data_IF_299277138763
#
_entry.id   IF_299277138763
#
_cell.length_a   1.000
_cell.length_b   1.000
_cell.length_c   1.000
_cell.angle_alpha   90.00
_cell.angle_beta   90.00
_cell.angle_gamma   90.00
#
_symmetry.space_group_name_H-M   'P 1'
#
loop_
_entity.id
_entity.type
_entity.pdbx_description
1 polymer ?
#
# COMPACT_ATOMS: atom_id res chain seq x y z
N UNK A 1 -46.32 5.46 14.07
CA UNK A 1 -45.54 5.45 14.76
C UNK A 1 -44.24 4.54 13.98
N UNK A 2 -43.33 5.18 13.73
CA UNK A 2 -42.20 4.63 13.28
C UNK A 2 -41.51 3.26 13.48
N UNK A 3 -41.88 2.53 12.63
CA UNK A 3 -40.93 1.27 13.56
C UNK A 3 -39.73 1.70 13.45
N UNK A 4 -38.52 1.04 14.86
CA UNK A 4 -37.54 0.90 15.53
C UNK A 4 -36.68 0.05 13.89
N UNK A 5 -35.76 1.01 13.76
CA UNK A 5 -34.97 0.86 12.59
C UNK A 5 -33.90 -0.58 13.13
N UNK A 6 -34.10 -1.50 12.89
CA UNK A 6 -33.60 -2.45 12.68
C UNK A 6 -31.95 -1.97 12.98
N UNK A 7 -31.33 -2.09 14.40
CA UNK A 7 -29.63 -2.40 14.42
C UNK A 7 -29.10 -3.48 13.82
N UNK A 8 -27.78 -3.06 13.14
CA UNK A 8 -26.94 -4.36 12.14
C UNK A 8 -26.28 -5.46 13.34
N UNK A 9 -26.42 -6.57 12.70
CA UNK A 9 -25.65 -7.42 12.81
C UNK A 9 -23.90 -6.97 13.52
N UNK A 10 -23.64 -8.01 14.42
CA UNK A 10 -21.85 -7.71 14.54
C UNK A 10 -21.14 -8.11 13.44
N UNK A 11 -21.79 -9.52 12.49
CA UNK A 11 -20.81 -9.63 11.22
C UNK A 11 -21.06 -8.50 9.85
N UNK A 12 -22.43 -8.06 9.95
CA UNK A 12 -22.49 -6.85 8.99
C UNK A 12 -21.66 -5.57 9.90
N UNK A 13 -21.53 -5.50 10.78
CA UNK A 13 -20.62 -4.39 11.37
C UNK A 13 -19.04 -4.86 10.96
N UNK A 14 -18.30 -5.51 11.10
CA UNK A 14 -17.43 -6.20 10.84
C UNK A 14 -17.51 -6.08 9.33
N UNK A 15 -18.18 -6.41 8.56
CA UNK A 15 -17.64 -6.39 7.18
C UNK A 15 -17.85 -5.12 6.48
N UNK A 16 -18.77 -4.48 7.27
CA UNK A 16 -18.47 -3.06 6.50
C UNK A 16 -17.52 -2.30 7.05
N UNK A 17 -16.80 -2.10 8.27
CA UNK A 17 -15.04 -2.02 8.60
C UNK A 17 -14.38 -2.53 7.70
N UNK A 18 -14.31 -3.74 7.39
CA UNK A 18 -13.45 -4.09 6.68
C UNK A 18 -13.17 -3.39 5.17
N UNK A 19 -14.46 -3.43 4.73
CA UNK A 19 -14.91 -2.54 3.08
C UNK A 19 -14.20 -1.39 3.73
N UNK A 20 -14.41 0.11 4.54
CA UNK A 20 -13.67 1.21 5.12
C UNK A 20 -12.50 0.80 5.05
N UNK A 21 -12.06 -0.48 5.35
CA UNK A 21 -10.50 -0.49 5.59
C UNK A 21 -9.74 -0.18 4.50
N UNK A 22 -10.35 -1.48 3.34
CA UNK A 22 -9.98 -1.18 2.07
C UNK A 22 -10.28 -0.27 1.36
N UNK A 23 -11.11 0.90 1.14
CA UNK A 23 -11.17 1.73 1.06
C UNK A 23 -10.38 3.02 1.24
N UNK A 24 -10.29 3.58 2.35
CA UNK A 24 -8.86 4.14 3.41
C UNK A 24 -7.54 3.37 2.63
N UNK A 25 -7.33 2.22 2.54
CA UNK A 25 -5.94 1.66 1.80
C UNK A 25 -5.88 2.25 0.74
N UNK A 26 -6.84 2.45 -0.35
CA UNK A 26 -6.39 2.34 -1.78
C UNK A 26 -6.59 3.95 -1.67
N UNK A 27 -7.00 4.95 -1.17
CA UNK A 27 -7.00 6.28 -1.11
C UNK A 27 -7.02 6.91 -0.25
N UNK A 28 -5.77 6.83 0.95
CA UNK A 28 -5.64 7.56 2.45
C UNK A 28 -5.50 8.64 2.31
N UNK A 29 -5.37 9.68 0.91
CA UNK A 29 -5.66 10.80 1.24
C UNK A 29 -6.98 11.88 1.14
N UNK A 30 -8.11 10.70 0.42
CA UNK A 30 -8.90 11.18 0.90
C UNK A 30 -9.81 10.93 2.04
N UNK A 31 -9.45 10.10 2.77
CA UNK A 31 -10.19 8.73 3.95
C UNK A 31 -9.61 9.87 5.12
N UNK A 32 -9.02 11.13 5.06
CA UNK A 32 -8.15 11.35 6.36
C UNK A 32 -6.67 10.73 6.63
N UNK A 33 -5.90 9.76 5.98
CA UNK A 33 -4.59 9.86 6.15
C UNK A 33 -4.32 8.55 6.83
N UNK A 34 -3.26 8.59 7.11
CA UNK A 34 -2.97 7.14 7.99
C UNK A 34 -3.68 6.90 9.66
N UNK A 35 -3.88 8.33 10.30
CA UNK A 35 -4.71 8.29 11.07
C UNK A 35 -5.98 7.86 10.78
N UNK A 36 -6.65 8.01 9.62
CA UNK A 36 -7.97 6.88 9.71
C UNK A 36 -7.70 5.90 9.21
N UNK A 37 -7.01 5.22 8.90
CA UNK A 37 -6.64 3.58 8.41
C UNK A 37 -5.90 3.16 9.95
N UNK A 38 -5.42 3.59 10.86
CA UNK A 38 -5.16 3.51 12.18
C UNK A 38 -6.04 3.44 13.13
N UNK A 39 -6.94 4.32 12.68
CA UNK A 39 -8.36 4.01 13.36
C UNK A 39 -9.49 2.73 13.21
N UNK A 40 -9.79 2.98 11.54
CA UNK A 40 -10.61 0.83 11.41
C UNK A 40 -10.15 0.61 11.95
N UNK A 41 -8.54 -0.03 12.07
CA UNK A 41 -7.96 -1.63 12.77
C UNK A 41 -7.85 -1.39 13.78
N UNK A 42 -8.39 -0.03 14.91
CA UNK A 42 -8.57 -0.25 15.99
C UNK A 42 -9.84 -0.92 16.55
N UNK A 43 -10.99 -0.26 15.65
CA UNK A 43 -12.17 -0.86 15.56
C UNK A 43 -12.51 -1.99 14.94
N UNK A 44 -11.85 -2.66 13.92
CA UNK A 44 -11.41 -4.21 14.18
C UNK A 44 -11.14 -5.25 14.87
N UNK A 45 -9.89 -4.39 15.39
CA UNK A 45 -9.36 -5.09 16.91
C UNK A 45 -10.51 -5.06 17.66
N UNK A 46 -10.80 -4.03 18.42
CA UNK A 46 -12.08 -4.02 19.30
C UNK A 46 -13.29 -5.23 19.09
N UNK A 47 -13.35 -5.51 17.69
CA UNK A 47 -14.61 -6.04 17.18
C UNK A 47 -14.30 -7.65 17.32
N UNK A 48 -12.21 -8.00 17.01
CA UNK A 48 -12.43 -9.45 17.54
C UNK A 48 -11.78 -9.25 18.68
N UNK A 49 -11.77 -9.08 20.22
CA UNK A 49 -11.65 -8.62 21.06
C UNK A 49 -10.85 -8.38 21.30
N UNK A 50 -9.52 -7.45 21.04
CA UNK A 50 -8.31 -7.46 21.05
C UNK A 50 -8.28 -5.68 21.63
N UNK A 51 -9.19 -4.64 22.12
CA UNK A 51 -8.90 -3.57 22.69
C UNK A 51 -7.90 -3.19 22.56
N UNK A 52 -7.67 -2.52 22.22
CA UNK A 52 -6.09 -1.18 22.20
C UNK A 52 -4.79 -1.98 21.98
N UNK A 53 -4.59 -3.21 21.18
CA UNK A 53 -3.82 -3.68 20.88
C UNK A 53 -3.17 -3.15 19.42
N UNK A 54 -3.36 -2.39 19.09
CA UNK A 54 -2.73 -1.94 18.12
C UNK A 54 -1.60 -1.54 18.00
N UNK A 55 -0.86 -0.85 19.10
CA UNK A 55 0.23 -0.41 19.24
C UNK A 55 1.05 -1.46 19.56
N UNK A 56 1.42 -2.52 20.17
CA UNK A 56 1.71 -4.31 19.74
C UNK A 56 1.64 -4.74 18.82
N UNK A 57 0.50 -5.03 17.97
CA UNK A 57 0.34 -5.56 16.63
C UNK A 57 0.37 -5.16 15.30
N UNK A 58 0.77 -3.77 15.63
CA UNK A 58 0.36 -2.81 14.02
C UNK A 58 1.89 -2.03 14.44
N UNK A 59 1.74 -1.13 15.14
CA UNK A 59 2.90 -0.17 15.26
C UNK A 59 4.06 -0.21 15.21
N UNK A 60 4.73 -1.06 16.81
CA UNK A 60 5.35 -1.39 17.21
C UNK A 60 6.68 -2.74 16.23
N UNK A 61 5.56 -3.42 15.67
CA UNK A 61 6.19 -4.46 14.27
C UNK A 61 7.05 -3.52 13.60
N UNK A 62 5.59 -2.49 12.76
CA UNK A 62 6.58 -1.45 11.69
C UNK A 62 7.65 -0.31 12.59
N UNK A 63 7.28 -0.25 13.79
CA UNK A 63 8.22 0.50 14.46
C UNK A 63 10.06 -0.42 14.12
N UNK A 64 9.85 -1.62 15.03
CA UNK A 64 11.09 -2.69 14.74
C UNK A 64 11.63 -2.82 13.70
N UNK A 65 10.99 -2.65 12.38
CA UNK A 65 11.62 -2.73 11.19
C UNK A 65 11.82 -1.59 10.08
N UNK A 66 11.60 -0.36 11.11
CA UNK A 66 11.77 1.08 10.47
C UNK A 66 11.04 1.27 9.51
N UNK A 67 9.82 0.66 9.49
CA UNK A 67 8.87 0.99 8.66
C UNK A 67 7.66 2.54 9.23
N UNK A 68 7.87 2.93 10.30
CA UNK A 68 7.15 3.70 11.35
C UNK A 68 7.78 4.97 11.81
N UNK A 69 7.62 6.23 11.66
CA UNK A 69 8.44 7.34 12.69
C UNK A 69 7.68 7.74 13.43
N UNK A 70 8.47 8.84 13.73
CA UNK A 70 7.43 10.14 14.96
C UNK A 70 6.15 10.43 14.45
N UNK A 71 6.28 10.34 12.80
CA UNK A 71 5.30 10.92 11.99
C UNK A 71 4.59 9.79 11.05
N UNK A 72 4.76 8.69 11.46
CA UNK A 72 4.08 7.55 10.52
C UNK A 72 5.04 6.64 9.58
N UNK A 73 3.88 5.96 8.55
CA UNK A 73 4.79 5.16 7.51
C UNK A 73 5.37 6.86 6.38
N UNK A 74 4.16 7.87 6.33
CA UNK A 74 4.57 9.18 5.82
C UNK A 74 6.03 9.65 5.62
N UNK A 75 6.54 9.54 7.54
CA UNK A 75 7.64 9.80 7.43
C UNK A 75 9.17 9.40 6.45
N UNK A 76 8.76 8.21 6.96
CA UNK A 76 9.90 6.77 6.12
C UNK A 76 9.85 7.09 4.86
N UNK A 77 8.52 7.35 4.11
CA UNK A 77 8.54 7.32 2.38
C UNK A 77 9.36 8.86 2.27
N UNK A 78 9.22 9.75 2.81
CA UNK A 78 9.99 11.05 2.93
C UNK A 78 11.36 10.97 2.60
N UNK A 79 11.73 10.26 3.56
CA UNK A 79 13.34 9.70 3.25
C UNK A 79 13.56 8.61 2.60
N UNK A 80 12.76 8.36 1.56
CA UNK A 80 13.18 7.04 0.41
C UNK A 80 13.22 7.95 -0.76
N UNK A 81 11.80 8.93 -0.83
CA UNK A 81 11.81 9.38 -2.63
C UNK A 81 11.44 10.94 -2.17
N UNK A 82 11.42 11.71 -3.31
CA UNK A 82 11.19 13.14 -3.39
C UNK A 82 9.76 13.10 -3.49
N UNK A 83 9.11 14.15 -3.10
CA UNK A 83 7.71 14.03 -3.93
C UNK A 83 6.86 12.71 -3.41
N UNK A 84 7.44 12.09 -1.90
CA UNK A 84 6.21 11.23 -1.43
C UNK A 84 4.63 11.61 -1.38
N UNK A 85 3.82 10.79 -1.62
CA UNK A 85 2.76 11.11 -1.39
C UNK A 85 1.77 9.83 -0.70
N UNK A 86 0.45 10.37 -0.22
CA UNK A 86 -0.16 9.51 0.60
C UNK A 86 -0.91 8.27 0.01
N UNK A 87 -0.90 8.21 -1.23
CA UNK A 87 -0.77 6.58 -1.90
C UNK A 87 0.53 5.60 -1.24
N UNK A 88 1.48 6.31 -0.82
CA UNK A 88 2.53 5.33 -0.25
C UNK A 88 2.60 4.32 1.14
N UNK A 89 1.09 5.34 1.46
CA UNK A 89 1.14 4.74 3.48
C UNK A 89 0.02 3.65 3.03
N UNK A 90 -0.83 2.91 2.37
CA UNK A 90 -1.80 2.53 2.30
C UNK A 90 -1.09 1.00 1.79
N UNK A 91 -0.24 0.71 1.00
CA UNK A 91 0.61 -0.40 1.07
C UNK A 91 1.28 -0.69 2.37
N UNK A 92 1.64 0.31 2.83
CA UNK A 92 2.34 -0.54 3.90
C UNK A 92 0.98 -1.34 5.34
N UNK A 93 0.19 -0.49 5.05
CA UNK A 93 -1.02 -1.42 6.20
C UNK A 93 -1.68 -2.10 5.56
N UNK A 94 -1.42 -2.48 4.58
CA UNK A 94 -2.40 -3.61 3.93
C UNK A 94 -1.45 -4.81 3.96
N UNK A 95 -0.53 -5.15 4.31
CA UNK A 95 0.18 -6.43 4.74
C UNK A 95 -0.24 -6.89 6.01
N UNK A 96 -0.41 -5.76 6.79
CA UNK A 96 -1.27 -6.19 8.45
C UNK A 96 -2.69 -6.46 8.21
N UNK A 97 -3.53 -5.86 7.29
CA UNK A 97 -4.93 -6.04 6.65
C UNK A 97 -4.56 -8.09 6.07
N UNK A 98 -3.88 -8.05 5.29
CA UNK A 98 -4.05 -8.95 4.29
C UNK A 98 -3.73 -10.52 5.45
N UNK A 99 -2.81 -10.26 6.51
CA UNK A 99 -2.62 -11.77 7.49
C UNK A 99 -3.99 -11.95 8.26
N UNK A 100 -4.64 -10.44 8.66
CA UNK A 100 -5.80 -10.76 9.50
C UNK A 100 -6.91 -11.25 8.47
N UNK A 101 -6.30 -11.07 7.15
CA UNK A 101 -7.64 -11.71 6.26
C UNK A 101 -8.67 -10.14 5.72
N UNK A 102 -8.72 -9.64 6.06
CA UNK A 102 -9.30 -8.15 6.16
C UNK A 102 -9.39 -7.17 5.20
N UNK A 103 -8.49 -7.63 3.89
CA UNK A 103 -7.66 -7.20 2.89
C UNK A 103 -8.28 -7.71 1.88
N UNK A 104 -9.55 -7.29 0.74
CA UNK A 104 -10.29 -7.04 -0.42
C UNK A 104 -9.15 -7.36 -1.73
N UNK A 105 -8.59 -7.71 -1.88
CA UNK A 105 -7.82 -8.20 -3.73
C UNK A 105 -9.24 -8.65 -4.59
N UNK A 106 -8.71 -7.64 -5.93
CA UNK A 106 -9.52 -7.95 -7.01
C UNK A 106 -9.41 -9.68 -7.49
N UNK A 107 -7.94 -9.92 -7.56
CA UNK A 107 -7.24 -10.90 -8.13
C UNK A 107 -6.30 -11.70 -6.61
N UNK A 108 -6.18 -13.08 -6.44
CA UNK A 108 -5.26 -13.88 -6.10
C UNK A 108 -4.11 -14.28 -6.72
N UNK A 109 -2.81 -14.47 -6.44
CA UNK A 109 -1.73 -15.46 -7.27
C UNK A 109 -2.02 -16.56 -6.15
N UNK A 110 -1.79 -18.03 -7.20
CA UNK A 110 -1.53 -19.15 -6.89
C UNK A 110 -0.11 -19.15 -6.54
N UNK A 111 0.13 -19.58 -5.48
CA UNK A 111 1.92 -20.25 -4.71
C UNK A 111 2.57 -20.00 -6.02
N UNK A 112 2.63 -20.45 -7.31
CA UNK A 112 3.22 -20.84 -8.20
C UNK A 112 3.85 -19.46 -8.90
N UNK A 113 2.61 -18.60 -9.13
CA UNK A 113 3.05 -17.39 -10.31
C UNK A 113 3.02 -16.76 -9.09
N UNK A 114 2.92 -16.47 -7.99
CA UNK A 114 3.39 -15.97 -6.64
C UNK A 114 4.98 -15.78 -6.68
N UNK A 115 5.55 -17.02 -6.49
CA UNK A 115 7.09 -17.39 -6.37
C UNK A 115 7.81 -16.75 -7.54
N UNK A 116 7.36 -17.33 -9.04
CA UNK A 116 8.06 -16.52 -10.11
C UNK A 116 7.89 -15.01 -9.78
N UNK A 117 6.70 -14.23 -9.44
CA UNK A 117 6.93 -12.91 -9.43
C UNK A 117 7.94 -12.60 -8.31
N UNK A 118 7.89 -13.03 -7.64
CA UNK A 118 8.52 -12.88 -6.19
C UNK A 118 10.55 -12.83 -6.39
N UNK A 119 10.52 -13.77 -7.90
CA UNK A 119 11.96 -14.61 -8.14
C UNK A 119 12.48 -13.07 -9.26
N UNK A 120 11.70 -13.18 -9.96
CA UNK A 120 11.89 -11.92 -11.17
C UNK A 120 11.99 -10.68 -11.08
N UNK A 121 10.87 -9.80 -9.95
CA UNK A 121 10.48 -8.59 -9.66
C UNK A 121 11.56 -7.76 -9.53
N UNK A 122 12.85 -8.31 -8.63
CA UNK A 122 13.86 -7.62 -8.22
C UNK A 122 14.71 -7.36 -9.43
N UNK A 123 15.01 -8.35 -10.19
CA UNK A 123 16.18 -8.47 -11.33
C UNK A 123 15.12 -7.66 -12.31
N UNK A 124 13.99 -8.05 -12.56
CA UNK A 124 13.28 -6.87 -13.84
C UNK A 124 13.46 -5.08 -13.80
N UNK A 125 13.69 -4.82 -12.22
CA UNK A 125 13.30 -3.69 -11.85
C UNK A 125 15.12 -2.93 -11.76
N UNK A 126 16.08 -3.80 -12.52
CA UNK A 126 17.23 -3.24 -12.77
C UNK A 126 17.35 -2.25 -13.68
N UNK A 127 16.41 -1.89 -14.88
CA UNK A 127 16.14 -0.51 -15.70
C UNK A 127 14.98 0.03 -15.50
N UNK A 128 14.76 1.11 -15.67
CA UNK A 128 13.82 1.69 -15.90
C UNK A 128 12.05 1.73 -16.60
N UNK A 129 11.32 1.35 -15.90
CA UNK A 129 9.76 0.84 -16.48
C UNK A 129 9.17 1.59 -15.81
N UNK A 130 7.68 1.37 -16.73
CA UNK A 130 6.87 2.40 -16.46
C UNK A 130 5.59 1.72 -16.14
N UNK A 131 4.21 2.12 -15.48
CA UNK A 131 3.07 1.79 -15.30
C UNK A 131 2.79 0.33 -16.52
N UNK A 132 2.70 0.77 -18.01
CA UNK A 132 2.44 0.36 -18.95
C UNK A 132 3.43 -1.51 -18.80
N UNK A 133 4.79 -1.15 -18.34
CA UNK A 133 5.58 -2.09 -18.51
C UNK A 133 5.24 -3.19 -17.27
N UNK A 134 4.99 -2.74 -15.96
CA UNK A 134 4.61 -3.63 -15.08
C UNK A 134 3.37 -4.82 -15.31
N UNK A 135 2.44 -3.55 -16.08
CA UNK A 135 1.08 -4.54 -16.08
C UNK A 135 1.08 -5.53 -17.17
N UNK A 136 2.09 -5.37 -18.43
CA UNK A 136 1.97 -5.92 -19.89
C UNK A 136 3.39 -7.44 -19.10
N UNK A 137 4.03 -7.20 -18.32
CA UNK A 137 4.83 -7.73 -17.74
C UNK A 137 4.02 -8.99 -16.52
N UNK A 138 3.41 -8.72 -15.77
CA UNK A 138 2.83 -9.50 -14.52
C UNK A 138 1.57 -9.11 -14.85
N UNK A 139 0.60 -8.96 -15.52
CA UNK A 139 -0.62 -8.91 -15.69
C UNK A 139 -1.06 -7.58 -14.63
N UNK A 140 -2.63 -7.79 -14.38
CA UNK A 140 -3.10 -6.45 -13.41
C UNK A 140 -2.91 -7.11 -12.56
N UNK A 141 -3.05 -5.62 -11.52
CA UNK A 141 -2.48 -5.71 -10.12
C UNK A 141 -3.64 -7.05 -9.02
N UNK A 142 -3.47 -7.50 -8.36
CA UNK A 142 -4.20 -7.61 -7.19
C UNK A 142 -5.03 -6.52 -6.68
N UNK A 143 -4.02 -5.34 -6.16
CA UNK A 143 -5.08 -4.32 -6.04
C UNK A 143 -4.39 -3.00 -6.46
N UNK A 144 -4.80 -1.76 -6.78
CA UNK A 144 -4.36 -1.12 -7.23
C UNK A 144 -4.70 0.04 -6.16
N UNK A 145 -3.22 0.56 -5.53
CA UNK A 145 -3.45 2.02 -4.18
C UNK A 145 -3.17 3.33 -5.39
N UNK A 146 -4.47 3.86 -5.04
CA UNK A 146 -4.07 5.38 -6.10
C UNK A 146 -5.40 5.07 -6.49
N UNK A 147 -5.62 6.12 -7.77
CA UNK A 147 -6.47 6.01 -8.92
C UNK A 147 -5.65 5.13 -9.97
N UNK A 148 -7.12 5.24 -10.95
CA UNK A 148 -6.51 4.64 -12.57
C UNK A 148 -6.17 5.50 -13.10
N UNK A 149 -5.88 7.20 -12.92
CA UNK A 149 -6.07 8.17 -13.75
C UNK A 149 -4.08 7.70 -14.24
N UNK A 150 -3.80 8.05 -15.50
CA UNK A 150 -2.03 7.63 -15.70
C UNK A 150 -1.09 8.77 -15.45
N UNK A 151 -2.24 9.37 -14.54
CA UNK A 151 -1.23 11.18 -14.12
C UNK A 151 -0.26 11.49 -13.02
N UNK A 152 -0.91 10.67 -12.69
CA UNK A 152 -0.93 10.37 -10.74
C UNK A 152 0.18 9.39 -10.49
N UNK A 153 0.89 9.17 -9.80
CA UNK A 153 1.94 8.28 -8.91
C UNK A 153 0.93 6.86 -8.35
N UNK A 154 0.98 5.51 -7.78
CA UNK A 154 0.17 4.89 -7.31
C UNK A 154 1.44 3.89 -7.03
N UNK A 155 0.29 2.38 -6.34
CA UNK A 155 1.65 1.68 -6.31
C UNK A 155 0.98 0.04 -6.50
N UNK A 156 0.87 -0.99 -7.17
CA UNK A 156 0.48 -1.91 -7.61
C UNK A 156 0.70 -3.25 -6.92
N UNK A 157 0.06 -3.60 -6.47
CA UNK A 157 0.48 -5.00 -5.41
C UNK A 157 -0.19 -6.48 -6.07
N UNK A 158 0.69 -6.81 -5.93
CA UNK A 158 0.20 -8.58 -6.16
C UNK A 158 0.07 -9.41 -4.82
N UNK A 159 -0.89 -10.40 -4.68
CA UNK A 159 -1.07 -11.09 -3.29
C UNK A 159 -1.22 -12.06 -3.73
N UNK A 160 -0.88 -13.02 -3.27
CA UNK A 160 -0.74 -14.69 -2.83
C UNK A 160 -2.44 -15.04 -1.86
N UNK A 161 -2.78 -16.16 -2.45
CA UNK A 161 -3.74 -16.86 -1.73
C UNK A 161 -3.29 -17.34 -0.71
N UNK A 162 -1.68 -17.55 -0.02
CA UNK A 162 -1.67 -17.86 0.92
C UNK A 162 -1.71 -16.40 2.02
N UNK A 163 -1.96 -16.37 2.72
CA UNK A 163 -2.08 -14.78 3.93
C UNK A 163 -0.57 -14.88 4.30
N UNK A 164 0.11 -16.17 4.38
CA UNK A 164 1.75 -16.11 4.92
C UNK A 164 2.46 -15.36 4.38
N UNK A 165 2.05 -15.36 3.17
CA UNK A 165 3.64 -15.19 1.92
C UNK A 165 3.32 -13.08 1.75
N UNK A 166 4.78 -13.10 1.52
CA UNK A 166 4.78 -11.19 1.34
C UNK A 166 3.84 -11.02 0.32
N UNK A 167 3.24 -9.86 0.45
CA UNK A 167 2.76 -9.14 -0.83
C UNK A 167 3.90 -8.52 -1.59
N UNK A 168 3.93 -8.40 -2.81
CA UNK A 168 4.91 -7.76 -3.86
C UNK A 168 4.19 -6.51 -4.27
N UNK A 169 4.63 -5.12 -4.10
CA UNK A 169 4.67 -4.47 -4.77
C UNK A 169 5.43 -3.60 -5.72
N UNK A 170 4.98 -2.96 -6.49
CA UNK A 170 5.62 -2.02 -7.32
C UNK A 170 5.44 -0.32 -7.11
N UNK A 171 6.40 0.18 -6.39
CA UNK A 171 5.26 1.73 -6.31
C UNK A 171 5.90 2.85 -7.63
N UNK A 172 5.09 3.32 -7.90
CA UNK A 172 5.21 3.91 -9.15
C UNK A 172 5.06 5.77 -9.32
N UNK A 173 5.81 6.50 -9.52
CA UNK A 173 5.96 7.60 -9.50
C UNK A 173 5.80 8.51 -10.10
N UNK A 174 4.67 9.95 -10.35
CA UNK A 174 4.44 10.62 -10.99
C UNK A 174 4.21 12.10 -10.78
N UNK A 175 5.11 12.41 -9.70
CA UNK A 175 5.61 13.71 -9.10
C UNK A 175 5.92 15.19 -9.94
N UNK A 176 5.71 16.07 -9.69
CA UNK A 176 6.28 17.16 -10.09
C UNK A 176 7.65 17.33 -9.50
N UNK A 177 9.16 17.23 -10.46
CA UNK A 177 10.30 17.59 -9.52
C UNK A 177 10.50 19.06 -9.13
N UNK A 178 9.82 19.94 -9.67
CA UNK A 178 9.81 21.41 -9.18
C UNK A 178 8.43 21.52 -8.02
N UNK A 179 8.90 21.49 -6.79
CA UNK A 179 8.46 21.68 -5.48
C UNK A 179 7.70 23.16 -5.66
N UNK A 180 8.55 24.00 -6.23
CA UNK A 180 8.05 25.62 -6.10
C UNK A 180 6.75 25.77 -7.05
N UNK A 181 6.63 25.02 -7.98
CA UNK A 181 6.10 25.36 -9.10
C UNK A 181 3.80 25.78 -8.13
N UNK A 182 3.28 26.49 -9.07
CA UNK A 182 2.16 26.73 -8.53
C UNK A 182 1.25 25.72 -9.39
N UNK A 183 1.67 25.49 -10.19
CA UNK A 183 1.02 24.43 -11.16
C UNK A 183 1.63 22.86 -11.70
N UNK A 184 0.70 21.89 -10.54
CA UNK A 184 1.12 20.96 -10.67
C UNK A 184 1.23 19.95 -12.25
N UNK A 185 2.39 19.67 -12.71
CA UNK A 185 2.85 19.40 -13.84
C UNK A 185 3.44 17.29 -13.82
N UNK A 186 2.97 16.39 -14.12
CA UNK A 186 3.90 15.41 -14.15
C UNK A 186 4.57 15.37 -14.84
N UNK A 187 6.21 14.58 -14.44
CA UNK A 187 6.87 14.67 -14.74
C UNK A 187 7.49 13.70 -15.91
N UNK A 188 5.98 12.93 -16.37
CA UNK A 188 6.16 11.83 -16.66
C UNK A 188 5.13 12.11 -17.39
N UNK A 189 4.60 11.24 -18.96
CA UNK A 189 2.84 11.26 -19.43
C UNK A 189 2.36 9.85 -19.00
N UNK A 190 2.87 8.97 -17.81
CA UNK A 190 2.62 7.97 -17.31
C UNK A 190 3.70 7.60 -16.21
N UNK A 191 3.30 6.88 -14.95
CA UNK A 191 4.28 6.77 -13.66
C UNK A 191 5.30 5.96 -13.88
N UNK A 192 6.51 6.69 -13.80
CA UNK A 192 7.40 6.26 -13.50
C UNK A 192 7.89 4.58 -12.49
N UNK A 193 8.15 3.30 -12.57
CA UNK A 193 8.59 2.41 -11.53
C UNK A 193 9.83 2.54 -11.09
N UNK A 194 9.72 3.52 -9.59
CA UNK A 194 10.67 3.67 -8.53
C UNK A 194 11.02 2.61 -7.56
N UNK A 195 10.20 1.74 -7.45
CA UNK A 195 10.87 0.92 -6.59
C UNK A 195 9.80 -0.32 -6.78
N UNK A 196 10.39 -1.69 -6.84
CA UNK A 196 9.84 -2.88 -5.95
C UNK A 196 10.28 -3.48 -4.85
N UNK A 197 9.03 -3.63 -3.71
CA UNK A 197 8.77 -3.87 -2.73
C UNK A 197 8.88 -5.13 -2.11
N UNK A 198 9.32 -6.24 -1.46
CA UNK A 198 9.17 -7.39 -1.04
C UNK A 198 9.42 -7.74 0.06
N UNK A 199 8.78 -8.20 0.99
CA UNK A 199 9.12 -9.43 1.98
C UNK A 199 9.29 -8.35 3.26
N UNK A 200 9.39 -9.16 4.31
CA UNK A 200 9.67 -8.36 6.04
C UNK A 200 11.32 -8.10 6.25
N UNK A 201 11.72 -7.56 5.87
CA UNK A 201 13.00 -6.96 5.89
C UNK A 201 13.22 -5.81 6.46
N UNK A 202 13.88 -5.76 7.41
CA UNK A 202 13.93 -4.44 7.59
C UNK A 202 13.43 -3.17 6.09
N UNK A 203 13.13 -2.00 6.42
CA UNK A 203 12.06 -1.69 5.40
C UNK A 203 12.59 -1.06 4.54
N UNK A 204 13.82 0.09 5.17
CA UNK A 204 14.90 0.20 3.43
C UNK A 204 15.33 -1.31 2.87
N UNK A 205 15.62 -1.96 3.31
CA UNK A 205 16.31 -3.16 2.35
C UNK A 205 15.12 -4.22 1.98
N UNK A 206 14.04 -3.58 2.14
CA UNK A 206 12.88 -4.47 1.29
C UNK A 206 12.77 -3.79 -0.08
N UNK A 207 13.29 -2.43 -0.48
CA UNK A 207 12.66 -2.36 -1.59
C UNK A 207 13.93 -2.57 -2.45
N UNK A 208 14.42 -2.78 -3.81
CA UNK A 208 15.02 -2.58 -4.85
C UNK A 208 14.76 -1.72 -5.84
N UNK A 209 15.61 -0.62 -5.81
CA UNK A 209 15.50 0.82 -6.85
C UNK A 209 15.70 0.57 -8.22
N UNK A 210 14.85 1.38 -8.87
CA UNK A 210 15.21 1.63 -10.56
C UNK A 210 16.09 2.18 -10.66
N UNK A 211 17.08 2.30 -11.77
CA UNK A 211 17.88 3.71 -11.81
C UNK A 211 17.09 5.13 -11.58
N UNK A 212 15.91 5.45 -12.46
CA UNK A 212 14.79 6.40 -12.06
C UNK A 212 14.71 6.56 -10.40
N UNK A 213 14.21 5.49 -9.95
CA UNK A 213 14.07 5.68 -8.45
C UNK A 213 15.27 5.87 -7.45
N UNK A 214 16.64 5.87 -7.96
CA UNK A 214 18.06 6.62 -7.51
C UNK A 214 18.03 7.81 -8.03
N UNK A 215 17.53 8.01 -8.91
CA UNK A 215 17.66 9.54 -9.10
C UNK A 215 16.49 10.10 -7.83
N UNK A 216 15.73 9.65 -8.19
CA UNK A 216 14.29 10.25 -7.08
C UNK A 216 14.62 10.46 -5.55
N UNK A 217 15.85 9.99 -5.26
CA UNK A 217 16.04 9.79 -3.50
C UNK A 217 16.08 10.89 -3.10
N UNK A 218 16.19 11.44 -1.86
CA UNK A 218 16.36 13.26 -1.52
C UNK A 218 17.99 13.15 -1.69
#
# INVERSE_FOLDING_TARGET
>A
MTEPRAVVSADEMHAYLIDQLNHALNYPGMFGGESAILMLIEHLLFMEGQPGARWDVVIQPLRERGAFSAIGVKGVFRELIRGSHDHDIGPVHAEFAHRRGWLRPDRLLDPRAHQELMDRAPEWAAEDRYWPDVVAEFGEPSILFGGANPKYGKTLAYVSEDPEHPIVFFHLWNGDLDEASPTWNPSYEQPVLWAVRLGDRPFQESFTFTPAGRRLRP
#
